data_IF_926689236246
#
_entry.id   IF_926689236246
#
_cell.length_a   1.000
_cell.length_b   1.000
_cell.length_c   1.000
_cell.angle_alpha   90.00
_cell.angle_beta   90.00
_cell.angle_gamma   90.00
#
_symmetry.space_group_name_H-M   'P 1'
#
loop_
_entity.id
_entity.type
_entity.pdbx_description
1 polymer ?
#
# COMPACT_ATOMS: atom_id res chain seq x y z
N UNK A 1 4.00 12.01 9.93
CA UNK A 1 5.37 12.90 9.32
C UNK A 1 5.97 13.55 10.39
N UNK A 2 7.41 13.66 10.89
CA UNK A 2 8.06 14.01 11.71
C UNK A 2 9.22 14.59 11.33
N UNK A 3 9.87 16.06 12.46
CA UNK A 3 11.03 16.19 11.73
C UNK A 3 11.85 15.80 12.53
N UNK A 4 13.33 15.51 12.00
CA UNK A 4 14.31 15.31 12.61
C UNK A 4 15.13 15.87 14.37
N UNK A 5 15.87 15.90 14.91
CA UNK A 5 16.47 16.30 15.92
C UNK A 5 16.68 18.02 15.37
N UNK A 6 16.69 19.05 16.19
CA UNK A 6 17.28 20.15 15.44
C UNK A 6 16.72 20.84 14.50
N UNK A 7 15.62 20.35 13.78
CA UNK A 7 15.17 20.81 12.91
C UNK A 7 15.03 22.45 12.89
N UNK A 8 14.35 23.06 13.69
CA UNK A 8 13.86 24.39 14.51
C UNK A 8 14.68 25.00 15.61
N UNK A 9 15.08 25.88 15.83
CA UNK A 9 15.27 26.66 16.92
C UNK A 9 15.90 28.05 16.86
N UNK A 10 16.41 29.10 17.20
CA UNK A 10 17.16 29.96 17.34
C UNK A 10 18.38 29.89 16.81
N UNK A 11 19.11 30.43 15.49
CA UNK A 11 19.68 30.68 14.85
C UNK A 11 20.05 28.89 14.13
N UNK A 12 19.00 28.08 14.19
CA UNK A 12 19.40 27.04 13.29
C UNK A 12 18.47 27.22 11.93
N UNK A 13 19.21 27.13 10.75
CA UNK A 13 19.34 27.76 9.72
C UNK A 13 18.20 25.79 9.16
N UNK A 14 16.74 26.20 8.50
CA UNK A 14 16.10 25.14 8.31
C UNK A 14 16.79 24.45 6.69
N UNK A 15 17.47 25.82 6.07
CA UNK A 15 17.72 25.52 4.66
C UNK A 15 19.21 24.89 4.73
N UNK A 16 19.91 24.70 5.12
CA UNK A 16 21.20 24.28 5.33
C UNK A 16 21.79 22.90 4.62
N UNK A 17 22.63 22.80 3.86
CA UNK A 17 22.96 21.31 2.79
C UNK A 17 23.02 20.51 3.60
N UNK A 18 22.63 19.14 3.29
CA UNK A 18 22.79 17.78 3.79
C UNK A 18 21.91 17.39 4.88
N UNK A 19 20.55 18.25 4.71
CA UNK A 19 19.35 17.63 5.74
C UNK A 19 18.60 16.73 5.71
N UNK A 20 18.67 15.82 4.09
CA UNK A 20 18.13 14.68 3.92
C UNK A 20 19.19 13.56 3.57
N UNK A 21 18.85 12.17 3.53
CA UNK A 21 19.50 11.44 3.07
C UNK A 21 19.02 10.29 2.27
N UNK A 22 19.55 10.03 0.96
CA UNK A 22 18.64 8.98 0.15
C UNK A 22 18.87 8.12 0.25
N UNK A 23 19.52 7.20 1.37
CA UNK A 23 19.82 5.92 1.43
C UNK A 23 18.74 5.59 2.56
N UNK A 24 17.92 4.63 2.74
CA UNK A 24 17.27 4.08 3.83
C UNK A 24 17.87 3.70 5.11
N UNK A 25 18.69 2.91 5.06
CA UNK A 25 19.37 2.81 6.17
C UNK A 25 19.92 4.14 7.25
N UNK A 26 19.98 5.15 6.45
CA UNK A 26 20.39 6.44 6.74
C UNK A 26 19.06 7.43 6.97
N UNK A 27 18.54 6.79 6.64
CA UNK A 27 16.80 7.56 6.67
C UNK A 27 16.29 8.16 8.42
N UNK A 28 17.06 7.84 9.44
CA UNK A 28 16.58 8.93 10.41
C UNK A 28 17.85 9.67 10.91
N UNK A 29 18.79 10.07 10.01
CA UNK A 29 19.92 10.99 10.78
C UNK A 29 18.94 12.33 9.33
N UNK A 30 17.76 12.08 8.82
CA UNK A 30 17.18 13.21 8.12
C UNK A 30 16.43 14.17 9.12
N UNK A 31 17.00 15.23 8.61
CA UNK A 31 16.25 15.98 9.69
C UNK A 31 15.15 16.83 8.82
N UNK A 32 15.20 16.48 7.45
CA UNK A 32 13.71 17.41 6.96
C UNK A 32 12.46 16.44 7.28
N UNK A 33 10.98 16.82 6.77
CA UNK A 33 10.03 16.15 7.53
C UNK A 33 9.71 15.34 6.58
N UNK A 34 9.80 13.91 7.60
CA UNK A 34 9.53 12.59 6.90
C UNK A 34 8.51 11.78 7.65
N UNK A 35 8.48 10.70 6.86
CA UNK A 35 7.36 9.81 7.97
C UNK A 35 8.02 8.76 8.52
N UNK A 36 7.63 8.58 9.90
CA UNK A 36 8.19 7.74 10.75
C UNK A 36 7.29 6.81 11.02
N UNK A 37 7.06 5.70 10.98
CA UNK A 37 6.11 4.33 11.43
C UNK A 37 6.60 3.97 13.17
N UNK A 38 5.66 4.33 13.83
CA UNK A 38 6.14 3.50 15.31
C UNK A 38 5.42 2.43 15.50
N UNK A 39 5.93 0.54 16.00
CA UNK A 39 5.18 0.03 15.97
C UNK A 39 5.40 -0.04 17.69
N UNK A 40 4.22 -0.71 18.26
CA UNK A 40 3.92 -1.24 19.47
C UNK A 40 3.13 -2.30 20.02
N UNK A 41 3.57 -3.19 20.33
CA UNK A 41 3.40 -4.84 21.25
C UNK A 41 1.90 -4.84 21.53
N UNK A 42 1.82 -3.74 22.28
CA UNK A 42 0.79 -3.16 23.77
C UNK A 42 0.91 -1.89 23.69
N UNK A 43 -0.35 -1.05 23.08
CA UNK A 43 -0.62 0.23 23.26
C UNK A 43 -1.48 0.45 24.69
N UNK A 44 -1.02 1.84 25.67
CA UNK A 44 -1.15 2.32 26.26
C UNK A 44 -2.56 2.32 26.61
N UNK A 45 -3.45 1.67 27.83
CA UNK A 45 -4.72 1.94 28.02
C UNK A 45 -4.81 3.23 28.36
N UNK A 46 -6.24 4.32 27.61
CA UNK A 46 -6.71 5.09 28.41
C UNK A 46 -6.42 5.90 29.30
N UNK A 47 -6.72 4.86 30.67
CA UNK A 47 -6.51 4.91 32.00
C UNK A 47 -4.91 5.27 32.47
N UNK A 48 -4.38 4.33 31.74
CA UNK A 48 -2.56 4.79 32.03
C UNK A 48 -2.26 6.06 31.82
N UNK A 49 -2.67 6.42 30.06
CA UNK A 49 -2.43 7.78 29.75
C UNK A 49 -3.03 9.26 30.43
N UNK A 50 -4.15 8.76 31.20
CA UNK A 50 -4.50 9.85 32.14
C UNK A 50 -4.14 10.01 33.62
N UNK A 51 -2.96 9.00 34.29
CA UNK A 51 -2.41 8.67 34.85
C UNK A 51 -0.98 9.25 34.76
N UNK A 52 -0.25 9.77 33.49
CA UNK A 52 0.46 10.48 33.08
C UNK A 52 0.62 11.69 33.73
N UNK A 53 1.78 12.60 34.21
CA UNK A 53 1.85 14.19 34.19
C UNK A 53 1.62 14.40 33.50
N UNK A 54 1.03 16.19 33.11
CA UNK A 54 1.57 16.54 32.01
C UNK A 54 2.89 16.65 31.83
N UNK A 55 3.26 16.72 30.48
CA UNK A 55 4.72 16.51 29.13
C UNK A 55 4.99 15.51 30.04
N UNK A 56 4.63 14.73 30.37
CA UNK A 56 5.10 12.74 30.03
C UNK A 56 5.19 12.37 28.96
N UNK A 57 6.22 12.04 28.06
CA UNK A 57 6.68 11.63 27.07
C UNK A 57 5.87 10.03 26.64
N UNK A 58 5.25 10.23 25.39
CA UNK A 58 4.89 8.69 24.87
C UNK A 58 5.67 7.84 25.41
N UNK A 59 4.82 6.31 25.70
CA UNK A 59 5.46 5.25 25.90
C UNK A 59 6.53 5.12 25.01
N UNK A 60 7.81 4.64 24.98
CA UNK A 60 9.27 4.18 23.92
C UNK A 60 8.44 3.20 23.18
N UNK A 61 8.29 3.10 21.69
CA UNK A 61 8.09 2.23 21.32
C UNK A 61 9.16 1.09 20.86
N UNK A 62 8.54 -0.04 20.54
CA UNK A 62 8.83 -1.92 20.38
C UNK A 62 10.19 -1.03 18.91
N UNK A 63 9.51 -0.97 18.26
CA UNK A 63 10.19 -0.61 16.81
C UNK A 63 10.07 0.76 16.32
N UNK A 64 10.94 1.50 15.38
CA UNK A 64 10.52 2.97 14.81
C UNK A 64 11.11 2.01 13.00
N UNK A 65 10.81 2.96 12.32
CA UNK A 65 10.82 2.93 10.79
C UNK A 65 11.01 4.21 10.53
N UNK A 66 11.84 4.61 9.79
CA UNK A 66 12.03 6.12 9.19
C UNK A 66 11.99 5.86 7.45
N UNK A 67 11.36 6.35 6.86
CA UNK A 67 10.74 6.66 5.56
C UNK A 67 11.79 7.85 5.18
N UNK A 68 12.98 7.24 3.66
CA UNK A 68 13.59 8.51 3.53
C UNK A 68 12.47 9.36 2.57
N UNK A 69 12.62 10.60 3.01
CA UNK A 69 11.85 11.10 2.56
C UNK A 69 12.60 12.16 0.59
N UNK A 70 11.96 11.75 -0.16
CA UNK A 70 12.28 12.40 -1.51
C UNK A 70 10.91 13.32 -1.19
N UNK A 71 11.61 14.66 -2.01
CA UNK A 71 10.76 15.88 -2.24
C UNK A 71 9.48 15.72 -2.72
N UNK A 72 9.39 14.35 -3.91
CA UNK A 72 7.88 14.52 -4.20
C UNK A 72 7.73 12.81 -3.41
N UNK A 73 8.04 12.59 -2.65
CA UNK A 73 7.70 11.60 -1.88
C UNK A 73 7.38 10.42 -2.80
N UNK A 74 8.02 9.70 -3.63
CA UNK A 74 7.31 8.87 -4.86
C UNK A 74 7.01 7.22 -4.14
N UNK A 75 6.27 7.10 -3.39
CA UNK A 75 5.97 5.82 -2.89
C UNK A 75 6.30 4.88 -3.52
N UNK A 76 6.32 5.01 -4.39
CA UNK A 76 6.68 3.44 -5.62
C UNK A 76 8.30 3.23 -5.56
N UNK A 77 8.70 4.03 -5.34
CA UNK A 77 10.48 3.47 -5.21
C UNK A 77 10.37 2.32 -4.08
N UNK A 78 11.22 0.98 -5.15
CA UNK A 78 10.41 -0.25 -4.70
C UNK A 78 11.74 -0.55 -3.46
N UNK A 79 13.02 -0.37 -3.75
CA UNK A 79 14.38 -0.13 -2.83
C UNK A 79 14.30 0.56 -1.36
N UNK A 80 13.85 1.98 -1.79
CA UNK A 80 14.10 2.99 -0.97
C UNK A 80 13.04 2.94 0.04
N UNK A 81 11.59 2.68 -0.61
CA UNK A 81 10.50 2.86 0.04
C UNK A 81 9.65 1.68 0.84
N UNK A 82 9.23 0.83 -0.30
CA UNK A 82 8.04 -0.44 -0.25
C UNK A 82 8.91 -1.81 0.33
N UNK A 83 10.02 -1.94 0.05
CA UNK A 83 11.15 -3.02 0.40
C UNK A 83 11.40 -3.05 1.93
N UNK A 84 11.93 -1.77 2.28
CA UNK A 84 12.44 -1.53 3.31
C UNK A 84 11.50 -1.77 4.58
N UNK A 85 10.18 -0.66 4.21
CA UNK A 85 8.67 -1.05 5.15
C UNK A 85 8.08 -2.49 4.98
N UNK A 86 7.87 -3.27 4.22
CA UNK A 86 7.60 -4.43 3.93
C UNK A 86 8.78 -5.15 4.76
N UNK A 87 9.57 -4.90 5.07
CA UNK A 87 10.55 -5.82 5.65
C UNK A 87 10.29 -5.35 7.35
N UNK A 88 10.55 -4.16 7.44
CA UNK A 88 9.62 -3.35 9.17
C UNK A 88 8.50 -3.93 9.26
N UNK A 89 7.39 -4.06 8.67
CA UNK A 89 6.24 -4.74 9.15
C UNK A 89 6.26 -6.53 8.96
N UNK A 90 7.01 -6.75 8.32
CA UNK A 90 7.64 -8.32 8.48
C UNK A 90 7.96 -8.68 9.69
N UNK A 91 9.13 -8.13 10.30
CA UNK A 91 9.84 -8.28 11.34
C UNK A 91 8.98 -7.91 12.50
N UNK A 92 8.14 -6.63 12.71
CA UNK A 92 7.53 -6.26 14.08
C UNK A 92 6.29 -7.74 14.21
N UNK A 93 5.43 -8.07 12.97
CA UNK A 93 4.22 -8.96 13.09
C UNK A 93 5.11 -10.50 12.77
N UNK A 94 6.26 -10.67 12.84
CA UNK A 94 6.91 -11.98 12.63
C UNK A 94 5.94 -13.33 11.15
N UNK A 95 5.67 -12.46 10.33
CA UNK A 95 4.77 -13.14 9.49
C UNK A 95 5.36 -12.43 8.27
N UNK A 96 5.04 -13.64 7.45
CA UNK A 96 5.48 -12.93 5.34
C UNK A 96 4.34 -12.41 5.13
N UNK A 97 4.71 -10.97 4.57
CA UNK A 97 3.59 -10.36 3.85
C UNK A 97 3.58 -10.12 2.50
N UNK A 98 4.19 -10.99 1.60
CA UNK A 98 4.58 -11.01 0.22
C UNK A 98 3.33 -11.79 -0.34
N UNK A 99 3.54 -11.84 -1.65
CA UNK A 99 2.10 -12.24 -2.75
C UNK A 99 2.63 -13.45 -3.17
N UNK A 100 2.37 -14.73 -2.85
CA UNK A 100 3.05 -16.10 -3.66
C UNK A 100 1.97 -16.83 -4.64
N UNK A 101 2.73 -17.06 -5.53
CA UNK A 101 1.97 -17.88 -6.42
C UNK A 101 1.33 -19.07 -6.21
N UNK A 102 0.44 -19.52 -6.42
CA UNK A 102 -0.74 -20.95 -6.35
C UNK A 102 0.60 -21.97 -6.25
N UNK A 103 1.18 -21.82 -6.98
CA UNK A 103 2.79 -23.49 -6.49
C UNK A 103 3.16 -23.00 -5.08
N UNK A 104 3.66 -21.82 -5.06
CA UNK A 104 4.24 -21.94 -3.69
C UNK A 104 3.19 -22.10 -2.62
N UNK A 105 2.34 -21.40 -2.48
CA UNK A 105 1.46 -21.16 -1.67
C UNK A 105 0.98 -23.34 -1.40
N UNK A 106 0.58 -24.11 -2.33
CA UNK A 106 0.39 -25.36 -2.38
C UNK A 106 1.64 -26.15 -1.66
N UNK A 107 2.62 -25.85 -1.51
CA UNK A 107 4.09 -26.42 -1.39
C UNK A 107 4.39 -25.67 0.14
N UNK A 108 3.83 -24.50 1.10
CA UNK A 108 3.75 -24.32 1.98
C UNK A 108 3.00 -24.94 2.72
N UNK A 109 1.84 -25.69 2.76
CA UNK A 109 0.48 -25.78 2.61
C UNK A 109 0.94 -27.43 3.51
N UNK A 110 1.99 -27.57 2.31
CA UNK A 110 2.69 -29.18 2.98
C UNK A 110 3.64 -29.03 3.64
N UNK A 111 4.41 -27.78 3.57
CA UNK A 111 5.57 -27.86 4.54
C UNK A 111 5.88 -27.29 5.44
N UNK A 112 4.93 -26.01 5.69
CA UNK A 112 4.99 -25.42 6.93
C UNK A 112 3.59 -25.46 7.72
N UNK A 113 4.02 -25.25 9.23
CA UNK A 113 3.30 -25.54 10.54
C UNK A 113 2.15 -24.44 10.04
N UNK A 114 2.41 -22.99 9.37
CA UNK A 114 1.62 -21.91 9.80
C UNK A 114 2.11 -21.63 8.08
N UNK A 115 0.44 -20.77 7.47
CA UNK A 115 0.60 -20.15 6.20
C UNK A 115 0.58 -18.89 5.83
N UNK A 116 1.26 -18.32 5.41
CA UNK A 116 1.73 -16.66 5.20
C UNK A 116 0.07 -16.52 4.94
N UNK A 117 -0.06 -15.08 5.63
CA UNK A 117 -1.39 -14.78 5.72
C UNK A 117 -2.54 -14.29 3.89
N UNK A 118 -1.33 -14.22 3.27
CA UNK A 118 -2.03 -14.32 2.13
C UNK A 118 -2.62 -15.39 1.18
N UNK A 119 -1.51 -16.74 1.55
CA UNK A 119 -2.06 -18.03 1.03
C UNK A 119 -3.26 -18.71 2.18
N UNK A 120 -3.39 -18.25 2.74
CA UNK A 120 -4.79 -18.60 3.52
C UNK A 120 -5.75 -17.66 3.41
N UNK A 121 -5.59 -16.26 3.02
CA UNK A 121 -6.92 -15.50 2.74
C UNK A 121 -7.52 -15.92 1.43
N UNK A 122 -5.94 -15.86 0.33
CA UNK A 122 -6.27 -16.30 -1.08
C UNK A 122 -6.39 -17.94 -1.71
N UNK A 123 -5.44 -17.99 -1.59
CA UNK A 123 -4.82 -19.60 -2.14
C UNK A 123 -5.95 -21.12 -1.59
N UNK A 124 -5.72 -20.82 0.32
CA UNK A 124 -7.20 -21.73 0.50
C UNK A 124 -8.46 -21.57 0.23
N UNK A 125 -8.84 -20.26 0.03
CA UNK A 125 -10.42 -20.25 0.01
C UNK A 125 -10.73 -20.25 -1.94
N UNK A 126 -9.72 -20.55 -2.68
CA UNK A 126 -9.74 -20.64 -3.74
C UNK A 126 -10.25 -19.15 -4.37
N UNK A 127 -9.31 -18.64 -3.68
CA UNK A 127 -9.55 -17.10 -3.89
C UNK A 127 -8.02 -16.59 -4.59
N UNK A 128 -7.86 -15.49 -5.91
CA UNK A 128 -6.50 -15.45 -6.13
C UNK A 128 -6.63 -14.60 -7.32
N UNK A 129 -5.50 -13.72 -7.34
CA UNK A 129 -5.16 -12.78 -8.30
C UNK A 129 -5.86 -13.53 -9.95
N UNK A 130 -6.98 -12.73 -10.63
CA UNK A 130 -7.31 -13.00 -11.92
C UNK A 130 -6.75 -12.88 -12.86
N UNK A 131 -6.22 -14.39 -13.56
CA UNK A 131 -5.33 -14.06 -14.76
C UNK A 131 -5.34 -12.94 -15.59
N UNK A 132 -4.04 -12.47 -16.12
CA UNK A 132 -4.34 -11.78 -17.56
C UNK A 132 -5.31 -12.12 -18.44
N UNK A 133 -6.58 -11.69 -19.19
CA UNK A 133 -6.75 -11.88 -20.24
C UNK A 133 -6.51 -13.31 -21.00
N UNK A 134 -5.52 -13.29 -21.60
CA UNK A 134 -4.32 -14.54 -22.11
C UNK A 134 -4.75 -15.59 -21.77
N UNK A 135 -4.22 -15.34 -19.94
CA UNK A 135 -4.09 -16.58 -19.10
C UNK A 135 -5.55 -16.99 -19.36
N UNK A 136 -6.60 -16.50 -19.15
CA UNK A 136 -7.62 -16.86 -18.97
C UNK A 136 -8.04 -17.55 -19.90
N UNK A 137 -7.97 -16.97 -21.52
CA UNK A 137 -8.14 -17.81 -22.51
C UNK A 137 -7.49 -19.33 -23.05
N UNK A 138 -6.01 -18.84 -22.06
CA UNK A 138 -5.52 -20.19 -22.27
C UNK A 138 -5.90 -21.23 -20.97
N UNK A 139 -6.19 -21.02 -20.16
CA UNK A 139 -7.35 -22.00 -18.89
C UNK A 139 -8.72 -22.40 -19.81
N UNK A 140 -9.15 -21.78 -20.95
CA UNK A 140 -10.32 -21.64 -21.57
C UNK A 140 -9.76 -23.23 -22.83
N UNK A 141 -9.01 -22.79 -23.53
CA UNK A 141 -8.72 -23.49 -24.39
C UNK A 141 -8.20 -24.75 -23.92
N UNK A 142 -7.20 -25.18 -22.25
CA UNK A 142 -6.79 -26.37 -21.85
C UNK A 142 -7.69 -26.94 -21.39
N UNK A 143 -8.98 -26.47 -21.22
CA UNK A 143 -10.24 -27.29 -20.85
C UNK A 143 -10.17 -27.35 -19.17
N UNK A 144 -9.25 -26.58 -18.47
CA UNK A 144 -9.29 -26.64 -17.05
C UNK A 144 -10.23 -25.49 -16.39
N UNK A 145 -11.16 -25.66 -16.53
CA UNK A 145 -12.41 -25.10 -16.36
C UNK A 145 -13.33 -26.46 -15.43
N UNK A 146 -12.87 -26.37 -14.22
CA UNK A 146 -14.18 -26.88 -13.03
C UNK A 146 -15.39 -25.83 -13.49
N UNK A 147 -16.81 -26.39 -13.39
CA UNK A 147 -18.13 -26.29 -13.70
C UNK A 147 -18.23 -25.77 -12.00
N UNK A 148 -17.56 -24.28 -11.51
CA UNK A 148 -18.16 -23.58 -10.61
C UNK A 148 -19.74 -23.59 -10.76
N UNK A 149 -20.82 -23.90 -10.97
CA UNK A 149 -22.01 -23.35 -11.04
C UNK A 149 -23.05 -22.00 -10.79
N UNK A 150 -22.42 -21.16 -11.39
CA UNK A 150 -22.73 -20.08 -11.02
C UNK A 150 -24.31 -20.14 -11.50
N UNK A 151 -25.06 -20.04 -10.71
CA UNK A 151 -26.46 -20.20 -11.03
C UNK A 151 -26.94 -18.45 -10.74
N UNK A 152 -26.89 -17.93 -11.92
CA UNK A 152 -27.17 -16.56 -11.92
C UNK A 152 -28.90 -16.54 -11.97
N UNK A 153 -29.87 -16.78 -10.87
CA UNK A 153 -31.18 -16.62 -10.59
C UNK A 153 -30.91 -15.03 -10.45
N UNK A 154 -31.62 -14.61 -11.64
CA UNK A 154 -32.62 -13.23 -11.85
C UNK A 154 -32.93 -12.96 -13.07
N UNK A 155 -33.46 -13.27 -14.22
CA UNK A 155 -34.43 -12.80 -14.88
C UNK A 155 -35.65 -12.94 -14.62
N UNK A 156 -36.71 -12.52 -14.45
CA UNK A 156 -38.07 -12.77 -14.75
C UNK A 156 -38.93 -12.33 -13.38
N UNK A 157 -39.94 -11.50 -12.63
CA UNK A 157 -40.65 -11.58 -12.83
C UNK A 157 -41.05 -9.85 -12.96
N UNK A 158 -41.97 -9.20 -13.96
CA UNK A 158 -42.39 -8.37 -14.12
C UNK A 158 -43.55 -7.33 -13.30
N UNK A 159 -42.89 -6.12 -12.67
CA UNK A 159 -44.19 -5.50 -11.89
C UNK A 159 -43.86 -4.04 -11.36
N UNK A 160 -44.52 -2.92 -12.45
CA UNK A 160 -44.55 -1.42 -12.24
C UNK A 160 -44.35 -1.19 -10.95
N UNK A 161 -43.62 0.31 -11.38
CA UNK A 161 -44.22 1.48 -11.03
C UNK A 161 -43.01 2.71 -11.36
N UNK A 162 -43.64 3.64 -11.97
CA UNK A 162 -42.63 4.74 -12.98
C UNK A 162 -41.83 5.54 -12.30
N UNK A 163 -40.84 6.34 -12.45
CA UNK A 163 -40.50 8.02 -12.74
C UNK A 163 -39.60 8.14 -11.89
N UNK A 164 -38.15 8.65 -12.61
CA UNK A 164 -37.26 9.39 -12.14
C UNK A 164 -36.17 8.91 -12.76
N UNK A 165 -35.55 9.63 -13.98
CA UNK A 165 -34.59 9.68 -14.63
C UNK A 165 -34.39 10.52 -15.90
N UNK A 166 -34.98 11.68 -15.83
CA UNK A 166 -35.18 12.51 -16.90
C UNK A 166 -33.81 13.74 -16.25
N UNK A 167 -32.42 13.97 -16.58
CA UNK A 167 -31.74 14.24 -16.48
C UNK A 167 -29.90 13.75 -16.69
N UNK A 168 -29.09 14.99 -17.46
CA UNK A 168 -27.89 14.34 -17.90
C UNK A 168 -27.66 13.01 -18.75
N UNK A 169 -28.27 13.18 -19.92
CA UNK A 169 -27.77 12.73 -21.30
C UNK A 169 -27.32 13.85 -21.79
N UNK A 170 -26.20 14.46 -21.62
CA UNK A 170 -25.76 15.57 -22.86
C UNK A 170 -23.55 15.40 -21.98
N UNK A 171 -23.02 14.56 -22.66
CA UNK A 171 -21.72 15.31 -23.13
C UNK A 171 -20.63 14.11 -23.81
N UNK A 172 -20.65 13.88 -25.02
CA UNK A 172 -19.68 13.19 -25.29
C UNK A 172 -18.75 14.33 -26.17
N UNK A 173 -17.76 14.12 -25.51
CA UNK A 173 -16.73 14.76 -26.00
C UNK A 173 -15.63 13.96 -27.38
N UNK A 174 -15.59 14.52 -28.74
CA UNK A 174 -14.47 13.95 -29.08
C UNK A 174 -13.28 14.08 -29.08
N UNK A 175 -13.09 12.30 -29.28
CA UNK A 175 -11.50 12.19 -29.70
C UNK A 175 -10.77 12.91 -30.82
N UNK A 176 -10.57 14.10 -31.43
CA UNK A 176 -8.86 14.56 -31.55
C UNK A 176 -9.06 16.25 -31.32
N UNK A 177 -7.85 15.96 -30.13
CA UNK A 177 -6.64 17.10 -30.41
C UNK A 177 -6.00 16.82 -29.65
N UNK A 178 -4.59 15.91 -29.37
CA UNK A 178 -3.73 15.40 -28.82
C UNK A 178 -2.37 15.06 -30.01
N UNK A 179 -2.11 15.90 -30.57
CA UNK A 179 -0.85 15.89 -31.41
C UNK A 179 -0.50 17.10 -31.74
N UNK A 180 0.08 18.14 -30.98
CA UNK A 180 1.27 19.15 -31.55
C UNK A 180 1.86 19.65 -29.76
N UNK A 181 2.51 19.28 -29.58
CA UNK A 181 3.53 20.11 -28.57
C UNK A 181 4.64 18.89 -28.05
N UNK A 182 5.38 19.41 -29.17
CA UNK A 182 6.92 18.08 -28.90
C UNK A 182 7.91 20.24 -29.11
N UNK A 183 9.14 20.10 -28.34
CA UNK A 183 9.92 21.42 -28.78
C UNK A 183 9.61 22.25 -27.99
N UNK A 184 10.33 23.35 -27.10
CA UNK A 184 11.52 23.14 -26.91
C UNK A 184 12.30 23.98 -25.85
N UNK A 185 13.45 23.74 -25.14
CA UNK A 185 14.33 24.17 -23.88
C UNK A 185 14.99 23.09 -23.32
N UNK A 186 16.31 23.33 -22.75
CA UNK A 186 17.44 24.02 -23.45
C UNK A 186 17.49 25.29 -22.69
N UNK A 187 18.03 25.68 -21.65
CA UNK A 187 18.92 26.27 -20.87
C UNK A 187 19.01 26.20 -19.38
N UNK A 188 20.48 26.16 -18.97
CA UNK A 188 20.99 26.07 -18.27
C UNK A 188 21.24 25.64 -16.51
#
# INVERSE_FOLDING_TARGET
MEYGKNFSGPDKDVFYYNRAVGEPEHAWQSNFLHPVIYYYKQLPTEREMRLCPPDWPLPRPDAIHHIVEDFLTDWTAPNAHVLPLRRFLENCLETDLRRFYAESCFLFAFTHLRLPPFCQQEYMKKQGLVGSEKLQHHRVAAELIEHASIKSQDEQESGTMESHNQLLKSTKISSHQLQHLTSTKDEL
#
